data_IF_533048547486
#
_entry.id   IF_533048547486
#
_cell.length_a   1.000
_cell.length_b   1.000
_cell.length_c   1.000
_cell.angle_alpha   90.00
_cell.angle_beta   90.00
_cell.angle_gamma   90.00
#
_symmetry.space_group_name_H-M   'P 1'
#
loop_
_entity.id
_entity.type
_entity.pdbx_description
1 polymer ?
#
# COMPACT_ATOMS: atom_id res chain seq x y z
N UNK A 1 -7.04 18.50 9.93
CA UNK A 1 -6.65 19.61 10.78
C UNK A 1 -5.74 20.65 9.91
N UNK A 2 -5.64 22.01 10.31
CA UNK A 2 -4.49 22.74 9.57
C UNK A 2 -3.65 23.54 10.31
N UNK A 3 -2.47 24.45 10.10
CA UNK A 3 -1.72 24.88 11.21
C UNK A 3 -1.78 26.60 11.31
N UNK A 4 -2.99 26.93 10.30
CA UNK A 4 -3.12 28.09 10.09
C UNK A 4 -3.05 29.05 11.49
N UNK A 5 -3.88 28.40 12.55
CA UNK A 5 -3.97 29.00 13.85
C UNK A 5 -2.88 29.06 14.74
N UNK A 6 -1.92 28.32 14.35
CA UNK A 6 -0.62 27.53 15.28
C UNK A 6 0.41 29.13 14.55
N UNK A 7 0.76 29.17 13.12
CA UNK A 7 1.38 29.74 12.27
C UNK A 7 1.18 31.72 12.41
N UNK A 8 -0.36 31.64 12.37
CA UNK A 8 -0.63 32.90 12.80
C UNK A 8 0.14 33.21 14.25
N UNK A 9 -0.56 32.36 15.22
CA UNK A 9 0.01 32.60 16.36
C UNK A 9 1.54 33.12 16.62
N UNK A 10 2.09 32.23 16.01
CA UNK A 10 3.86 32.20 15.44
C UNK A 10 4.42 33.54 15.38
N UNK A 11 3.13 34.05 14.52
CA UNK A 11 3.86 35.30 13.31
C UNK A 11 3.23 36.87 14.57
N UNK A 12 2.88 36.55 15.49
CA UNK A 12 1.79 37.59 16.40
C UNK A 12 0.55 38.50 15.77
N UNK A 13 0.47 37.30 14.40
CA UNK A 13 -0.89 38.29 13.33
C UNK A 13 -2.45 38.02 14.10
N UNK A 14 -2.86 38.55 13.97
CA UNK A 14 -4.41 39.04 14.05
C UNK A 14 -5.23 38.25 13.10
N UNK A 15 -6.43 37.35 13.11
CA UNK A 15 -7.15 36.94 12.29
C UNK A 15 -7.71 37.99 11.37
N UNK A 16 -7.92 39.47 11.56
CA UNK A 16 -7.82 40.50 10.55
C UNK A 16 -7.05 40.64 9.69
N UNK A 17 -5.76 40.84 10.47
CA UNK A 17 -4.68 40.98 9.36
C UNK A 17 -4.22 40.08 8.19
N UNK A 18 -4.71 38.54 8.82
CA UNK A 18 -4.20 37.81 7.75
C UNK A 18 -5.49 37.78 6.63
N UNK A 19 -7.09 37.54 7.04
CA UNK A 19 -7.83 38.51 6.28
C UNK A 19 -7.60 39.01 5.13
N UNK A 20 -7.20 40.45 5.95
CA UNK A 20 -7.03 41.52 5.11
C UNK A 20 -5.95 41.13 3.87
N UNK A 21 -5.20 40.45 3.84
CA UNK A 21 -4.06 39.94 3.22
C UNK A 21 -4.69 38.95 2.39
N UNK A 22 -5.53 38.20 2.31
CA UNK A 22 -5.94 37.37 1.89
C UNK A 22 -7.15 37.98 1.34
N UNK A 23 -8.08 39.36 1.07
CA UNK A 23 -9.14 39.44 0.65
C UNK A 23 -10.15 39.04 0.78
N UNK A 24 -10.37 38.68 2.10
CA UNK A 24 -11.45 38.18 2.69
C UNK A 24 -12.10 38.47 4.27
N UNK A 25 -13.36 37.96 4.01
CA UNK A 25 -13.84 38.57 5.75
C UNK A 25 -12.62 37.79 6.93
N UNK A 26 -12.67 38.29 8.32
CA UNK A 26 -12.29 37.62 9.69
C UNK A 26 -13.07 36.27 9.34
N UNK A 27 -14.27 36.34 9.58
CA UNK A 27 -14.92 35.01 9.97
C UNK A 27 -14.50 33.90 8.75
N UNK A 28 -14.32 34.43 7.09
CA UNK A 28 -14.29 33.38 6.51
C UNK A 28 -12.96 33.00 7.17
N UNK A 29 -11.63 33.61 6.84
CA UNK A 29 -10.60 33.12 7.34
C UNK A 29 -10.52 32.42 8.89
N UNK A 30 -11.64 32.90 10.07
CA UNK A 30 -11.66 31.87 10.95
C UNK A 30 -12.21 31.03 10.76
N UNK A 31 -13.45 30.29 9.87
CA UNK A 31 -13.69 29.32 9.54
C UNK A 31 -12.71 28.18 9.32
N UNK A 32 -11.85 28.97 7.97
CA UNK A 32 -10.59 27.76 7.90
C UNK A 32 -10.14 27.46 8.58
N UNK A 33 -9.54 28.18 9.77
CA UNK A 33 -8.12 27.96 11.10
C UNK A 33 -9.22 27.20 11.89
N UNK A 34 -10.52 26.94 12.05
CA UNK A 34 -11.38 26.00 12.42
C UNK A 34 -11.67 24.38 11.60
N UNK A 35 -11.70 24.25 10.34
CA UNK A 35 -11.55 23.60 9.16
C UNK A 35 -13.12 23.22 8.82
N UNK A 36 -13.78 24.51 9.16
CA UNK A 36 -15.19 24.63 8.89
C UNK A 36 -15.45 24.87 7.19
N UNK A 37 -14.31 25.52 6.62
CA UNK A 37 -14.55 25.67 5.07
C UNK A 37 -13.15 25.09 4.73
N UNK A 38 -13.56 24.33 3.50
CA UNK A 38 -12.04 24.26 2.40
C UNK A 38 -11.10 25.14 1.98
N UNK A 39 -9.60 25.19 1.64
CA UNK A 39 -9.05 25.92 1.47
C UNK A 39 -9.03 25.61 0.14
N UNK A 40 -8.79 26.51 -0.63
CA UNK A 40 -8.31 25.90 -2.72
C UNK A 40 -6.98 25.57 -2.24
N UNK A 41 -6.63 25.26 -3.12
CA UNK A 41 -4.96 24.78 -3.53
C UNK A 41 -4.41 26.27 -3.98
N UNK A 42 -4.84 27.28 -4.67
CA UNK A 42 -4.55 28.52 -4.81
C UNK A 42 -4.30 29.77 -3.47
N UNK A 43 -5.45 29.78 -2.76
CA UNK A 43 -5.83 30.07 -1.50
C UNK A 43 -4.13 29.80 -0.50
N UNK A 44 -4.63 28.11 -0.31
CA UNK A 44 -3.28 27.11 0.54
C UNK A 44 -1.79 27.99 0.54
N UNK A 45 -1.39 27.86 -1.45
CA UNK A 45 -0.68 28.31 -1.69
C UNK A 45 0.19 29.87 -1.22
N UNK A 46 -0.91 30.85 -1.21
CA UNK A 46 -0.26 32.23 -1.08
C UNK A 46 -0.49 32.33 0.78
N UNK A 47 -1.23 31.52 1.19
CA UNK A 47 -0.90 31.58 2.28
C UNK A 47 0.11 31.28 2.99
N UNK A 48 0.69 29.87 2.40
CA UNK A 48 1.77 29.18 2.61
C UNK A 48 2.96 30.24 2.28
N UNK A 49 3.38 30.73 1.25
CA UNK A 49 4.21 31.75 1.09
C UNK A 49 4.33 33.27 1.87
N UNK A 50 2.55 33.18 2.25
CA UNK A 50 2.55 34.39 3.34
C UNK A 50 3.39 34.41 4.78
N UNK A 51 3.44 32.71 5.24
CA UNK A 51 3.78 32.57 6.46
C UNK A 51 5.60 32.04 6.37
N UNK A 52 6.29 31.70 4.89
CA UNK A 52 7.15 31.42 4.58
C UNK A 52 7.36 29.68 5.16
N UNK A 53 6.80 28.61 4.60
CA UNK A 53 6.01 27.20 4.90
C UNK A 53 5.85 26.53 3.62
N UNK A 54 6.00 25.31 3.99
CA UNK A 54 5.53 24.64 2.18
C UNK A 54 3.68 24.54 2.69
N UNK A 55 3.42 24.09 1.87
CA UNK A 55 1.76 24.04 1.62
C UNK A 55 1.15 22.67 2.57
N UNK A 56 2.13 21.67 2.34
CA UNK A 56 2.02 20.50 3.02
C UNK A 56 1.93 20.71 4.26
N UNK A 57 3.31 21.70 5.21
CA UNK A 57 2.91 21.83 6.57
C UNK A 57 1.62 22.45 6.54
N UNK A 58 1.41 23.54 6.10
CA UNK A 58 0.41 24.79 6.36
C UNK A 58 -1.08 23.16 6.38
N UNK A 59 -1.42 22.63 5.83
CA UNK A 59 -2.47 21.57 5.61
C UNK A 59 -2.02 20.99 6.75
N UNK A 60 -1.12 20.89 7.67
CA UNK A 60 -1.09 19.61 8.21
C UNK A 60 -1.20 18.29 7.78
N UNK A 61 -0.37 17.91 6.63
CA UNK A 61 -0.14 16.99 5.79
C UNK A 61 0.79 16.26 6.15
N UNK A 62 2.40 16.40 6.20
CA UNK A 62 3.79 16.21 5.98
C UNK A 62 3.68 15.00 7.47
N UNK A 63 3.24 15.54 8.36
CA UNK A 63 2.91 14.28 9.44
C UNK A 63 2.97 12.80 9.13
N UNK A 64 1.49 13.21 8.53
CA UNK A 64 0.92 12.16 7.83
C UNK A 64 1.43 11.32 6.62
N UNK A 65 1.64 12.13 5.68
CA UNK A 65 2.80 11.51 4.70
C UNK A 65 3.74 10.85 5.05
N UNK A 66 4.56 11.35 5.77
CA UNK A 66 6.27 11.02 6.40
C UNK A 66 5.48 8.92 7.90
N UNK A 67 4.45 9.27 8.69
CA UNK A 67 3.55 7.98 8.66
C UNK A 67 3.28 6.91 7.80
N UNK A 68 2.57 7.44 6.83
CA UNK A 68 2.06 6.68 5.43
C UNK A 68 3.53 6.21 4.42
N UNK A 69 4.52 6.99 4.28
CA UNK A 69 5.78 6.33 3.63
C UNK A 69 6.90 6.10 4.33
N UNK A 70 6.89 5.99 5.54
CA UNK A 70 7.81 5.51 6.39
C UNK A 70 7.74 4.09 7.33
N UNK A 71 6.45 4.09 7.43
CA UNK A 71 5.86 3.31 8.76
C UNK A 71 4.75 2.20 7.61
N UNK A 72 3.34 2.98 7.26
CA UNK A 72 2.32 2.11 7.01
C UNK A 72 2.54 1.61 5.82
N UNK A 73 3.13 1.91 4.45
CA UNK A 73 3.31 1.44 3.47
C UNK A 73 4.17 0.06 3.35
N UNK A 74 5.52 0.83 3.79
CA UNK A 74 6.27 -0.26 4.29
C UNK A 74 6.01 -1.77 5.11
N UNK A 75 5.15 -1.42 6.28
CA UNK A 75 5.11 -2.30 6.60
C UNK A 75 3.68 -3.32 6.09
N UNK A 76 2.88 -2.37 5.72
CA UNK A 76 2.05 -3.65 4.61
C UNK A 76 2.33 -4.41 3.47
N UNK A 77 3.40 -3.81 3.20
CA UNK A 77 4.68 -4.58 1.72
C UNK A 77 5.19 -5.60 2.42
N UNK A 78 5.89 -5.09 3.42
CA UNK A 78 6.32 -6.74 4.42
C UNK A 78 5.20 -7.66 4.54
N UNK A 79 4.31 -7.30 5.00
CA UNK A 79 3.44 -8.34 5.57
C UNK A 79 2.78 -9.16 4.50
N UNK A 80 2.70 -8.35 2.98
CA UNK A 80 1.73 -9.00 1.87
C UNK A 80 3.22 -10.44 1.35
N UNK A 81 4.99 -9.78 1.42
CA UNK A 81 5.70 -10.36 1.07
C UNK A 81 6.21 -11.65 2.07
N UNK A 82 5.90 -11.54 2.96
CA UNK A 82 6.27 -12.79 3.80
C UNK A 82 4.88 -13.51 3.72
N UNK A 83 3.72 -13.28 3.39
CA UNK A 83 2.40 -14.16 2.66
C UNK A 83 3.07 -14.76 1.48
N UNK A 84 3.77 -13.67 0.46
CA UNK A 84 3.81 -14.71 -0.81
C UNK A 84 4.82 -15.76 -0.46
N UNK A 85 6.35 -15.00 0.12
CA UNK A 85 7.30 -16.50 0.31
C UNK A 85 6.59 -17.51 0.94
N UNK A 86 5.58 -17.56 1.89
CA UNK A 86 5.17 -18.18 2.76
C UNK A 86 4.36 -19.56 1.16
N UNK A 87 3.55 -18.69 0.54
CA UNK A 87 2.82 -19.81 -0.43
C UNK A 87 4.06 -20.28 -1.65
N UNK A 88 4.51 -19.26 -1.95
CA UNK A 88 5.60 -19.76 -2.68
C UNK A 88 6.27 -21.44 -2.33
N UNK A 89 6.54 -21.26 -1.12
CA UNK A 89 6.96 -22.36 -0.69
C UNK A 89 6.06 -23.77 -0.72
N UNK A 90 4.98 -23.26 0.02
CA UNK A 90 3.81 -24.47 -0.57
C UNK A 90 3.39 -25.03 -1.90
N UNK A 91 3.69 -23.98 -2.61
CA UNK A 91 3.61 -24.31 -4.22
C UNK A 91 4.88 -25.12 -4.83
N UNK A 92 6.24 -24.65 -4.23
CA UNK A 92 7.03 -25.74 -4.39
C UNK A 92 7.29 -27.19 -4.32
N UNK A 93 6.52 -27.04 -2.83
CA UNK A 93 6.48 -28.20 -2.05
C UNK A 93 5.63 -29.28 -3.00
N UNK A 94 4.34 -28.66 -3.39
CA UNK A 94 3.53 -28.63 -4.21
C UNK A 94 3.91 -29.48 -5.19
N UNK A 95 4.73 -28.77 -6.23
CA UNK A 95 5.49 -29.50 -7.44
C UNK A 95 6.50 -30.56 -7.01
N UNK A 96 6.86 -30.08 -6.12
CA UNK A 96 7.99 -31.44 -5.82
C UNK A 96 6.81 -33.03 -5.36
N UNK A 97 6.28 -33.16 -4.94
CA UNK A 97 5.16 -33.49 -4.76
C UNK A 97 4.58 -34.35 -5.47
N UNK A 98 3.88 -33.32 -6.65
CA UNK A 98 3.76 -34.15 -8.00
C UNK A 98 4.53 -34.67 -8.36
N UNK A 99 5.72 -34.21 -8.94
CA UNK A 99 6.47 -34.78 -9.86
C UNK A 99 7.19 -36.66 -9.21
N UNK A 100 6.92 -36.25 -7.54
CA UNK A 100 7.51 -37.79 -7.39
C UNK A 100 6.32 -38.25 -7.42
N UNK A 101 4.92 -37.96 -7.11
CA UNK A 101 3.85 -39.42 -7.48
C UNK A 101 4.01 -39.54 -8.78
N UNK A 102 3.92 -38.69 -9.59
CA UNK A 102 4.15 -38.92 -11.31
C UNK A 102 5.79 -40.20 -11.86
N UNK A 103 6.78 -39.54 -11.05
CA UNK A 103 7.53 -40.85 -10.96
C UNK A 103 7.10 -41.67 -10.66
N UNK A 104 6.49 -42.27 -8.87
CA UNK A 104 6.15 -42.95 -8.54
C UNK A 104 4.76 -44.04 -9.59
N UNK A 105 3.77 -43.46 -10.41
CA UNK A 105 3.10 -44.08 -11.61
C UNK A 105 3.98 -44.68 -12.18
N UNK A 106 5.07 -43.68 -12.96
CA UNK A 106 5.68 -44.05 -14.09
C UNK A 106 6.68 -45.69 -13.69
N UNK A 107 7.41 -45.91 -12.06
CA UNK A 107 7.58 -47.08 -11.51
C UNK A 107 6.43 -48.22 -11.86
N UNK A 108 5.46 -47.35 -11.55
CA UNK A 108 4.37 -48.50 -10.97
C UNK A 108 3.57 -49.21 -12.06
N UNK A 109 3.85 -48.72 -13.78
CA UNK A 109 3.60 -48.96 -14.94
C UNK A 109 4.65 -50.16 -15.86
N UNK A 110 5.77 -50.62 -14.82
CA UNK A 110 6.97 -51.36 -14.62
C UNK A 110 6.40 -53.21 -14.93
N UNK A 111 5.66 -53.76 -15.86
CA UNK A 111 6.05 -55.04 -16.17
C UNK A 111 5.91 -56.21 -14.77
N UNK A 112 7.11 -55.37 -14.26
CA UNK A 112 7.61 -56.69 -13.06
C UNK A 112 6.75 -56.43 -11.80
N UNK A 113 6.68 -54.40 -11.78
CA UNK A 113 6.00 -54.20 -10.78
C UNK A 113 4.61 -53.94 -10.27
N UNK A 114 3.75 -54.29 -11.92
CA UNK A 114 2.61 -53.80 -11.58
C UNK A 114 1.92 -54.27 -11.19
N UNK A 115 0.46 -53.20 -10.47
CA UNK A 115 -0.54 -53.39 -9.64
C UNK A 115 -1.78 -52.43 -9.88
N UNK A 116 -2.47 -52.52 -10.40
CA UNK A 116 -4.07 -51.57 -10.89
C UNK A 116 -4.10 -50.89 -9.25
N UNK A 117 -4.13 -51.61 -8.47
CA UNK A 117 -4.42 -51.15 -6.91
C UNK A 117 -3.34 -50.38 -6.81
N UNK A 118 -1.97 -50.38 -6.34
CA UNK A 118 -0.98 -50.03 -6.15
C UNK A 118 -1.14 -48.69 -7.50
N UNK A 119 -1.28 -48.20 -8.56
CA UNK A 119 -1.35 -47.31 -9.65
C UNK A 119 -2.46 -46.54 -8.91
N UNK A 120 -3.49 -47.26 -8.47
CA UNK A 120 -5.15 -46.26 -8.00
C UNK A 120 -4.72 -45.12 -6.76
N UNK A 121 -3.79 -45.87 -5.49
CA UNK A 121 -3.58 -45.55 -4.50
C UNK A 121 -2.56 -44.79 -4.73
N UNK A 122 -1.53 -44.12 -5.66
CA UNK A 122 -0.78 -43.23 -6.40
C UNK A 122 -1.67 -42.26 -6.80
N UNK A 123 -2.14 -42.56 -7.95
CA UNK A 123 -3.54 -41.98 -8.72
C UNK A 123 -3.91 -40.71 -7.79
N UNK A 124 -4.75 -41.33 -6.50
CA UNK A 124 -5.13 -40.74 -5.48
C UNK A 124 -4.09 -39.80 -4.65
N UNK A 125 -3.17 -40.32 -4.40
CA UNK A 125 -2.16 -39.19 -4.04
C UNK A 125 -1.64 -37.94 -4.92
N UNK A 126 -1.59 -38.58 -6.04
CA UNK A 126 -1.14 -37.46 -7.36
C UNK A 126 -2.47 -36.52 -7.24
N UNK A 127 -3.42 -36.61 -7.55
CA UNK A 127 -4.29 -35.63 -7.30
C UNK A 127 -4.68 -34.71 -6.11
N UNK A 128 -4.34 -35.70 -5.06
CA UNK A 128 -4.17 -34.45 -3.54
C UNK A 128 -2.97 -33.64 -4.03
N UNK A 129 -1.84 -34.10 -4.46
CA UNK A 129 -0.94 -33.04 -5.01
C UNK A 129 -1.18 -32.05 -5.98
N UNK A 130 -1.36 -32.29 -6.98
CA UNK A 130 -2.14 -31.24 -8.11
C UNK A 130 -3.40 -30.20 -7.39
N UNK A 131 -4.23 -30.71 -6.27
CA UNK A 131 -4.97 -30.11 -5.78
C UNK A 131 -4.29 -28.95 -4.62
N UNK A 132 -2.81 -29.19 -4.39
CA UNK A 132 -2.30 -28.34 -3.46
C UNK A 132 -1.66 -27.67 -4.27
N UNK A 133 -1.21 -27.65 -5.32
CA UNK A 133 -0.82 -27.10 -6.70
C UNK A 133 -1.33 -25.78 -7.37
N UNK A 134 -2.91 -26.35 -7.98
CA UNK A 134 -3.59 -25.79 -8.26
C UNK A 134 -4.26 -24.51 -7.00
N UNK A 135 -4.51 -25.01 -5.67
CA UNK A 135 -4.79 -23.89 -4.70
C UNK A 135 -3.52 -22.64 -4.35
N UNK A 136 -2.56 -23.55 -4.32
CA UNK A 136 -1.62 -22.41 -4.31
C UNK A 136 -1.03 -21.65 -5.12
N UNK A 137 -1.03 -22.11 -6.39
CA UNK A 137 -1.45 -20.89 -7.56
C UNK A 137 -1.88 -20.12 -7.57
N UNK A 138 -3.29 -20.31 -7.43
CA UNK A 138 -4.23 -19.01 -6.98
C UNK A 138 -4.15 -17.78 -6.31
N UNK A 139 -3.64 -18.08 -4.98
CA UNK A 139 -3.50 -17.60 -3.85
C UNK A 139 -2.12 -16.85 -4.54
N UNK A 140 -0.82 -17.21 -5.14
CA UNK A 140 0.37 -16.62 -5.33
C UNK A 140 -0.03 -15.72 -6.61
N UNK A 141 -1.02 -15.79 -6.87
CA UNK A 141 -1.63 -14.89 -8.54
C UNK A 141 -1.65 -13.76 -8.06
N UNK A 142 -3.13 -13.99 -6.81
CA UNK A 142 -3.67 -12.54 -5.98
C UNK A 142 -2.69 -11.73 -5.39
N UNK A 143 -1.67 -12.40 -4.56
CA UNK A 143 -0.60 -12.06 -3.70
C UNK A 143 -0.05 -11.17 -4.73
N UNK A 144 0.33 -11.54 -5.53
CA UNK A 144 1.47 -10.88 -6.93
C UNK A 144 0.73 -9.24 -7.10
N UNK A 145 -0.77 -9.86 -7.64
CA UNK A 145 -1.70 -8.55 -8.12
C UNK A 145 -1.84 -7.30 -6.72
N UNK A 146 -1.61 -8.24 -5.18
CA UNK A 146 -1.78 -7.14 -4.34
C UNK A 146 -0.49 -6.42 -4.02
N UNK A 147 0.73 -7.30 -4.34
CA UNK A 147 2.44 -6.25 -4.45
C UNK A 147 2.27 -5.38 -5.41
N UNK A 148 1.62 -5.67 -6.91
CA UNK A 148 1.56 -4.78 -7.33
C UNK A 148 1.08 -2.95 -7.55
N UNK A 149 -0.33 -3.50 -6.63
CA UNK A 149 -1.52 -2.52 -6.25
C UNK A 149 -0.04 -1.52 -5.28
N UNK A 150 0.26 -2.42 -4.10
CA UNK A 150 0.83 -1.44 -3.09
C UNK A 150 2.20 -0.81 -3.68
N UNK A 151 2.99 -1.30 -4.82
CA UNK A 151 4.06 -0.92 -5.64
C UNK A 151 3.62 0.43 -6.29
N UNK A 152 2.28 0.50 -6.80
CA UNK A 152 1.75 1.31 -7.39
C UNK A 152 1.13 2.50 -6.75
N UNK A 153 0.60 2.10 -5.19
CA UNK A 153 -0.09 3.41 -4.30
C UNK A 153 1.54 4.02 -3.44
N UNK A 154 2.25 3.20 -3.77
CA UNK A 154 3.60 3.84 -2.58
C UNK A 154 4.25 4.80 -4.06
N UNK A 155 4.15 4.45 -5.43
CA UNK A 155 4.75 5.34 -6.03
C UNK A 155 3.77 6.58 -6.42
N UNK A 156 2.21 6.47 -6.36
CA UNK A 156 1.26 7.69 -6.20
C UNK A 156 1.45 8.50 -4.70
N UNK A 157 1.77 7.76 -3.68
CA UNK A 157 2.27 8.82 -2.66
C UNK A 157 3.29 9.54 -2.38
N UNK A 158 4.41 8.80 -3.00
CA UNK A 158 5.94 9.44 -3.36
C UNK A 158 5.67 10.79 -4.22
N UNK A 159 4.82 10.74 -5.26
CA UNK A 159 4.30 11.53 -6.04
C UNK A 159 3.81 12.81 -5.41
N UNK A 160 2.38 12.27 -4.57
CA UNK A 160 2.12 13.08 -3.94
C UNK A 160 2.91 14.53 -2.71
N UNK A 161 3.90 13.65 -2.00
CA UNK A 161 4.57 13.91 -1.34
C UNK A 161 5.13 15.09 -1.75
N UNK A 162 5.94 14.73 -3.36
CA UNK A 162 6.51 15.53 -4.00
C UNK A 162 5.33 16.87 -4.12
N UNK A 163 4.76 16.59 -4.62
CA UNK A 163 3.72 17.72 -5.00
C UNK A 163 4.11 18.77 -3.74
N UNK A 164 3.76 18.13 -2.38
CA UNK A 164 3.42 19.22 -1.82
C UNK A 164 4.73 19.94 -1.02
N UNK A 165 5.70 19.56 -1.56
CA UNK A 165 7.28 19.85 -1.43
C UNK A 165 8.23 20.64 -2.42
N UNK A 166 7.70 20.26 -3.36
CA UNK A 166 8.05 21.40 -4.87
C UNK A 166 7.48 22.71 -4.86
N UNK A 167 6.57 23.06 -4.10
CA UNK A 167 5.82 24.47 -4.34
C UNK A 167 6.41 25.49 -3.49
N UNK A 168 8.09 25.24 -3.21
CA UNK A 168 8.58 26.32 -2.72
C UNK A 168 9.60 26.97 -3.68
#
# INVERSE_FOLDING_TARGET
>A
MNKLKELRKANKKTQQEVADFMDMTRRGYQKWENGESQIKPDKAQALADYFGVSVGYLLGYEEQIDLALRENIPTAIQEINKKYENYLSVYNAAIAGTNQELDNVIEALDPEQFSMKKIGDILIKLAGEIQKLESSSEILLQLKEAQMKFLTMKHRFEKFENYFNDLN
#
